data_IF_592207647227
#
_entry.id   IF_592207647227
#
_cell.length_a   1.000
_cell.length_b   1.000
_cell.length_c   1.000
_cell.angle_alpha   90.00
_cell.angle_beta   90.00
_cell.angle_gamma   90.00
#
_symmetry.space_group_name_H-M   'P 1'
#
loop_
_entity.id
_entity.type
_entity.pdbx_description
1 polymer ?
#
# COMPACT_ATOMS: atom_id res chain seq x y z
N UNK A 1 31.55 -62.44 -14.72
CA UNK A 1 30.90 -61.18 -13.87
C UNK A 1 31.41 -60.33 -14.64
N UNK A 2 30.54 -59.49 -15.61
CA UNK A 2 31.31 -58.29 -15.98
C UNK A 2 30.57 -56.93 -15.24
N UNK A 3 31.34 -56.29 -14.66
CA UNK A 3 31.01 -54.98 -14.02
C UNK A 3 30.79 -53.77 -14.92
N UNK A 4 29.79 -53.36 -14.74
CA UNK A 4 29.09 -52.35 -15.55
C UNK A 4 29.55 -50.91 -15.21
N UNK A 5 30.57 -50.82 -16.51
CA UNK A 5 31.27 -48.97 -16.23
C UNK A 5 30.02 -47.58 -16.51
N UNK A 6 28.80 -48.02 -15.90
CA UNK A 6 27.97 -46.98 -15.73
C UNK A 6 27.52 -46.81 -14.69
N UNK A 7 28.38 -47.41 -13.45
CA UNK A 7 28.15 -46.98 -11.96
C UNK A 7 28.40 -45.38 -11.69
N UNK A 8 29.67 -45.14 -11.85
CA UNK A 8 29.80 -43.74 -11.38
C UNK A 8 29.21 -42.89 -12.39
N UNK A 9 29.29 -43.07 -13.39
CA UNK A 9 27.80 -41.79 -14.21
C UNK A 9 26.51 -41.81 -13.45
N UNK A 10 25.66 -42.93 -12.67
CA UNK A 10 24.52 -43.18 -12.36
C UNK A 10 24.94 -41.73 -10.39
N UNK A 11 26.09 -42.30 -10.40
CA UNK A 11 26.24 -42.11 -9.21
C UNK A 11 26.60 -39.95 -9.05
N UNK A 12 27.21 -39.81 -10.36
CA UNK A 12 26.94 -38.09 -10.41
C UNK A 12 26.22 -37.58 -10.92
N UNK A 13 24.86 -38.77 -11.74
CA UNK A 13 23.88 -38.15 -11.87
C UNK A 13 22.51 -37.82 -10.69
N UNK A 14 23.03 -38.53 -9.25
CA UNK A 14 22.19 -38.91 -8.10
C UNK A 14 22.71 -36.81 -7.47
N UNK A 15 24.20 -36.98 -7.95
CA UNK A 15 24.44 -35.73 -6.88
C UNK A 15 23.85 -34.02 -7.46
N UNK A 16 23.15 -34.24 -8.78
CA UNK A 16 23.44 -33.18 -9.41
C UNK A 16 21.65 -32.66 -8.82
N UNK A 17 20.80 -33.81 -8.70
CA UNK A 17 19.13 -33.62 -8.48
C UNK A 17 19.25 -32.93 -6.93
N UNK A 18 20.18 -32.67 -6.58
CA UNK A 18 19.77 -32.13 -5.19
C UNK A 18 19.75 -30.51 -4.94
N UNK A 19 20.23 -29.83 -6.26
CA UNK A 19 20.31 -28.59 -5.87
C UNK A 19 19.57 -27.23 -5.37
N UNK A 20 18.49 -28.34 -6.84
CA UNK A 20 17.21 -27.22 -7.11
C UNK A 20 16.03 -27.31 -6.48
N UNK A 21 16.24 -27.96 -4.72
CA UNK A 21 15.13 -28.01 -4.08
C UNK A 21 15.54 -26.50 -2.92
N UNK A 22 15.73 -25.49 -3.69
CA UNK A 22 15.16 -24.04 -3.01
C UNK A 22 13.77 -24.18 -2.61
N UNK A 23 13.56 -23.34 -1.25
CA UNK A 23 11.97 -23.90 -1.01
C UNK A 23 11.40 -22.55 -1.65
N UNK A 24 10.41 -22.91 -1.75
CA UNK A 24 9.57 -22.28 -2.88
C UNK A 24 9.40 -21.24 -1.79
N UNK A 25 9.33 -19.89 -1.76
CA UNK A 25 9.45 -19.01 -1.15
C UNK A 25 7.80 -18.57 -1.64
N UNK A 26 6.80 -18.66 -0.98
CA UNK A 26 5.77 -18.15 -1.53
C UNK A 26 5.23 -16.89 -1.07
N UNK A 27 6.23 -15.95 -1.75
CA UNK A 27 5.39 -14.39 -1.56
C UNK A 27 3.48 -14.18 -1.53
N UNK A 28 2.90 -13.61 -0.37
CA UNK A 28 2.23 -13.42 -0.53
C UNK A 28 1.88 -11.96 -0.36
N UNK A 29 0.85 -10.99 -1.90
CA UNK A 29 0.77 -9.95 -1.93
C UNK A 29 -0.43 -9.38 -1.30
N UNK A 30 0.23 -8.78 -0.35
CA UNK A 30 -1.47 -7.88 0.84
C UNK A 30 -1.40 -6.73 0.39
N UNK A 31 -2.50 -6.00 -0.30
CA UNK A 31 -3.10 -5.17 -0.81
C UNK A 31 -3.74 -4.27 0.90
N UNK A 32 -3.43 -3.21 1.21
CA UNK A 32 -4.07 -2.62 2.05
C UNK A 32 -4.54 -1.16 1.39
N UNK A 33 -5.94 -1.05 2.13
CA UNK A 33 -6.64 0.34 1.93
C UNK A 33 -6.64 1.22 3.00
N UNK A 34 -6.76 2.18 3.22
CA UNK A 34 -7.08 3.09 4.14
C UNK A 34 -8.44 2.58 4.50
N UNK A 35 -8.94 3.46 5.49
CA UNK A 35 -10.05 3.12 6.36
C UNK A 35 -10.95 4.07 5.67
N UNK A 36 -12.47 3.58 5.64
CA UNK A 36 -13.35 4.00 5.05
C UNK A 36 -13.58 5.92 5.79
N UNK A 37 -13.59 6.04 6.85
CA UNK A 37 -13.43 7.54 7.32
C UNK A 37 -12.47 8.13 6.74
N UNK A 38 -11.24 7.61 6.11
CA UNK A 38 -9.98 8.28 5.99
C UNK A 38 -10.08 8.58 4.20
N UNK A 39 -11.05 7.89 3.70
CA UNK A 39 -11.49 8.36 2.44
C UNK A 39 -12.54 8.80 1.82
N UNK A 40 -13.25 9.48 2.99
CA UNK A 40 -14.73 10.26 2.75
C UNK A 40 -14.07 11.46 2.10
N UNK A 41 -14.50 12.24 1.13
CA UNK A 41 -14.63 13.67 0.30
C UNK A 41 -14.31 14.66 1.35
N UNK A 42 -13.82 15.59 0.75
CA UNK A 42 -13.73 16.94 1.85
C UNK A 42 -15.00 17.61 1.47
N UNK A 43 -15.42 18.51 2.86
CA UNK A 43 -16.59 19.01 2.72
C UNK A 43 -16.35 20.33 1.30
N UNK A 44 -17.41 20.45 1.14
CA UNK A 44 -17.21 21.92 -0.06
C UNK A 44 -18.32 22.82 -0.07
N UNK A 45 -17.70 24.20 0.49
CA UNK A 45 -17.97 25.25 0.51
C UNK A 45 -18.49 25.60 -1.11
N UNK A 46 -20.31 25.69 -0.64
CA UNK A 46 -21.36 26.39 -1.80
C UNK A 46 -20.92 27.67 -1.97
N UNK A 47 -19.48 28.16 -3.23
CA UNK A 47 -19.77 29.39 -3.47
C UNK A 47 -21.37 30.37 -4.15
N UNK A 48 -21.65 31.29 -3.51
CA UNK A 48 -22.96 31.75 -4.12
C UNK A 48 -22.16 32.44 -5.40
N UNK A 49 -23.55 32.88 -6.54
CA UNK A 49 -23.22 33.56 -7.58
C UNK A 49 -23.00 34.83 -7.79
N UNK A 50 -23.76 35.13 -6.69
CA UNK A 50 -24.42 36.56 -6.22
C UNK A 50 -24.64 36.90 -5.06
N UNK A 51 -24.08 38.03 -4.15
CA UNK A 51 -24.11 38.33 -2.79
C UNK A 51 -23.55 39.81 -2.27
N UNK A 52 -23.44 39.92 -0.92
CA UNK A 52 -22.93 41.39 -0.02
C UNK A 52 -21.76 40.66 0.18
N UNK A 53 -20.90 41.66 0.63
CA UNK A 53 -19.44 41.73 1.04
C UNK A 53 -19.07 40.84 2.02
N UNK A 54 -21.05 40.70 3.00
CA UNK A 54 -20.78 39.67 4.48
C UNK A 54 -20.84 38.68 4.16
N UNK A 55 -22.05 38.09 2.53
CA UNK A 55 -21.91 37.06 3.02
C UNK A 55 -20.43 36.23 2.31
N UNK A 56 -19.68 37.05 1.24
CA UNK A 56 -18.40 36.94 0.97
C UNK A 56 -17.16 36.48 2.36
N UNK A 57 -17.90 37.19 3.05
CA UNK A 57 -16.91 36.92 4.76
C UNK A 57 -16.97 35.45 5.48
N UNK A 58 -18.58 35.14 5.42
CA UNK A 58 -19.01 33.97 5.59
C UNK A 58 -18.51 32.74 4.98
N UNK A 59 -18.49 33.05 3.25
CA UNK A 59 -18.50 32.06 2.65
C UNK A 59 -16.55 31.84 3.24
N UNK A 60 -16.31 32.81 2.86
CA UNK A 60 -14.63 33.10 3.36
C UNK A 60 -14.52 32.13 4.61
N UNK A 61 -15.17 32.56 5.73
CA UNK A 61 -14.93 31.48 6.91
C UNK A 61 -14.87 30.09 6.81
N UNK A 62 -16.04 29.60 5.61
CA UNK A 62 -17.00 28.08 5.60
C UNK A 62 -15.36 27.58 4.95
N UNK A 63 -15.24 28.13 4.06
CA UNK A 63 -13.82 27.82 3.05
C UNK A 63 -12.84 27.44 4.03
N UNK A 64 -12.23 28.21 4.95
CA UNK A 64 -11.32 27.63 5.60
C UNK A 64 -11.30 26.81 6.34
N UNK A 65 -12.69 26.43 7.32
CA UNK A 65 -12.36 25.83 8.02
C UNK A 65 -12.75 24.69 7.10
N UNK A 66 -13.50 24.32 5.94
CA UNK A 66 -13.24 23.26 5.25
C UNK A 66 -11.88 22.64 5.00
N UNK A 67 -11.12 23.59 4.65
CA UNK A 67 -9.55 23.57 3.69
C UNK A 67 -8.92 22.82 5.38
N UNK A 68 -9.37 23.55 6.60
CA UNK A 68 -8.61 23.15 8.00
C UNK A 68 -8.69 21.65 8.06
N UNK A 69 -10.15 21.05 8.05
CA UNK A 69 -10.47 20.00 7.84
C UNK A 69 -10.46 18.28 6.98
N UNK A 70 -9.99 19.28 5.68
CA UNK A 70 -9.05 18.65 4.67
C UNK A 70 -7.83 18.11 4.74
N UNK A 71 -7.08 19.38 5.45
CA UNK A 71 -6.02 19.30 6.05
C UNK A 71 -5.10 18.13 7.23
N UNK A 72 -6.65 18.13 7.88
CA UNK A 72 -6.43 17.16 9.03
C UNK A 72 -6.35 15.64 8.25
N UNK A 73 -7.69 15.35 7.82
CA UNK A 73 -7.84 13.90 6.60
C UNK A 73 -6.39 13.60 6.38
N UNK A 74 -5.99 14.45 5.28
CA UNK A 74 -4.91 14.59 4.95
C UNK A 74 -3.40 14.27 5.33
N UNK A 75 -3.78 14.29 6.44
CA UNK A 75 -2.49 14.37 7.56
C UNK A 75 -2.03 12.90 7.87
N UNK A 76 -3.84 12.08 8.76
CA UNK A 76 -3.91 10.62 8.84
C UNK A 76 -3.74 10.24 7.92
N UNK A 77 -4.14 10.64 6.42
CA UNK A 77 -3.98 9.29 5.44
C UNK A 77 -2.71 9.26 5.24
N UNK A 78 -1.57 10.52 5.21
CA UNK A 78 0.11 10.23 5.40
C UNK A 78 0.16 9.55 6.46
N UNK A 79 0.00 9.67 7.76
CA UNK A 79 0.46 8.84 8.61
C UNK A 79 0.06 6.92 8.59
N UNK A 80 -1.37 7.28 8.04
CA UNK A 80 -1.44 5.49 7.79
C UNK A 80 -0.80 5.36 6.72
N UNK A 81 -0.39 5.76 5.84
CA UNK A 81 0.42 5.25 4.51
C UNK A 81 1.87 4.93 5.17
N UNK A 82 2.30 5.63 6.12
CA UNK A 82 3.65 5.68 6.48
C UNK A 82 3.48 4.94 7.27
N UNK A 83 2.80 3.97 7.98
CA UNK A 83 2.85 3.00 9.14
C UNK A 83 2.86 1.90 8.28
N UNK A 84 1.93 2.00 7.36
CA UNK A 84 1.52 0.81 6.18
C UNK A 84 2.74 0.45 5.33
N UNK A 85 3.70 1.18 4.55
CA UNK A 85 4.56 1.32 3.84
C UNK A 85 5.64 0.15 3.95
N UNK A 86 6.15 -0.31 5.19
CA UNK A 86 7.06 -1.35 5.53
C UNK A 86 6.67 -2.71 5.24
N UNK A 87 7.18 -3.28 4.65
CA UNK A 87 6.69 -4.87 4.20
C UNK A 87 7.92 -5.23 5.41
N UNK A 88 7.36 -5.90 6.54
CA UNK A 88 8.06 -7.10 7.47
C UNK A 88 8.03 -6.40 9.18
N UNK A 89 6.99 -5.59 9.33
CA UNK A 89 6.75 -4.95 10.37
C UNK A 89 5.50 -6.30 10.99
N UNK A 90 5.46 -7.47 11.19
CA UNK A 90 5.25 -8.61 12.26
C UNK A 90 5.80 -9.78 11.65
#
# INVERSE_FOLDING_TARGET
MRYSKFGPLVLCLLMVGGCSTSPLVKTEVIQRMPPEVLMQECPETVIPQSGNNGELLEVTASLRQDLEECNKKLKRLREWAHEHQTPGSK
#
